data_IF_949605622652
#
_entry.id   IF_949605622652
#
_cell.length_a   1.000
_cell.length_b   1.000
_cell.length_c   1.000
_cell.angle_alpha   90.00
_cell.angle_beta   90.00
_cell.angle_gamma   90.00
#
_symmetry.space_group_name_H-M   'P 1'
#
loop_
_entity.id
_entity.type
_entity.pdbx_description
1 polymer ?
#
# COMPACT_ATOMS: atom_id res chain seq x y z
N UNK A 1 -34.22 23.43 -39.47
CA UNK A 1 -33.34 21.91 -39.54
C UNK A 1 -33.54 21.00 -38.41
N UNK A 2 -34.59 19.54 -38.76
CA UNK A 2 -34.73 18.79 -37.94
C UNK A 2 -33.75 17.93 -37.57
N UNK A 3 -33.38 18.04 -35.91
CA UNK A 3 -31.93 16.87 -35.77
C UNK A 3 -32.76 15.77 -35.65
N UNK A 4 -31.77 14.64 -36.36
CA UNK A 4 -31.98 13.46 -36.33
C UNK A 4 -31.91 12.53 -35.53
N UNK A 5 -32.57 11.51 -34.97
CA UNK A 5 -32.45 10.56 -33.90
C UNK A 5 -30.60 10.22 -33.58
N UNK A 6 -30.17 10.11 -35.02
CA UNK A 6 -28.99 9.47 -35.45
C UNK A 6 -27.98 10.43 -34.66
N UNK A 7 -28.14 11.78 -35.12
CA UNK A 7 -27.37 13.17 -34.41
C UNK A 7 -27.32 13.16 -33.25
N UNK A 8 -28.51 12.56 -32.21
CA UNK A 8 -28.71 12.94 -30.60
C UNK A 8 -27.71 11.70 -30.34
N UNK A 9 -27.87 10.05 -30.99
CA UNK A 9 -26.95 9.42 -30.58
C UNK A 9 -25.49 9.35 -30.68
N UNK A 10 -25.24 10.06 -31.58
CA UNK A 10 -23.80 10.39 -32.08
C UNK A 10 -23.42 11.51 -30.98
N UNK A 11 -23.97 12.53 -31.06
CA UNK A 11 -24.10 13.59 -30.02
C UNK A 11 -23.67 12.99 -28.28
N UNK A 12 -24.82 12.18 -28.27
CA UNK A 12 -24.57 11.36 -26.46
C UNK A 12 -23.32 10.46 -26.55
N UNK A 13 -22.92 10.08 -27.58
CA UNK A 13 -21.90 8.80 -27.12
C UNK A 13 -20.71 9.88 -27.60
N UNK A 14 -20.70 10.74 -28.00
CA UNK A 14 -19.01 11.44 -28.17
C UNK A 14 -19.21 12.51 -26.23
N UNK A 15 -20.27 12.84 -25.86
CA UNK A 15 -20.21 13.31 -24.69
C UNK A 15 -20.16 12.68 -24.11
N UNK A 16 -20.17 11.30 -23.68
CA UNK A 16 -20.59 10.12 -23.07
C UNK A 16 -18.20 9.96 -22.78
N UNK A 17 -18.31 9.93 -24.16
CA UNK A 17 -17.03 9.30 -24.39
C UNK A 17 -15.62 10.56 -23.89
N UNK A 18 -16.16 11.99 -23.92
CA UNK A 18 -15.54 13.24 -23.31
C UNK A 18 -15.24 12.78 -21.78
N UNK A 19 -16.64 12.96 -21.50
CA UNK A 19 -16.54 12.87 -19.70
C UNK A 19 -15.94 11.85 -19.26
N UNK A 20 -16.02 10.67 -19.42
CA UNK A 20 -14.93 9.47 -19.10
C UNK A 20 -13.64 10.28 -19.73
N UNK A 21 -13.27 10.84 -20.73
CA UNK A 21 -11.78 10.87 -20.51
C UNK A 21 -10.88 12.18 -19.83
N UNK A 22 -12.15 12.68 -19.29
CA UNK A 22 -11.78 14.28 -18.53
C UNK A 22 -11.59 13.52 -16.86
N UNK A 23 -12.58 12.67 -16.71
CA UNK A 23 -12.53 12.04 -15.67
C UNK A 23 -11.30 11.18 -15.32
N UNK A 24 -11.16 10.58 -15.98
CA UNK A 24 -9.87 9.47 -16.09
C UNK A 24 -7.90 10.33 -15.76
N UNK A 25 -8.32 11.45 -16.76
CA UNK A 25 -7.33 12.31 -16.50
C UNK A 25 -7.49 12.91 -15.07
N UNK A 26 -8.50 13.64 -14.56
CA UNK A 26 -8.54 14.23 -13.44
C UNK A 26 -7.62 13.03 -12.40
N UNK A 27 -8.50 11.95 -12.54
CA UNK A 27 -8.03 10.95 -11.15
C UNK A 27 -6.39 10.13 -11.67
N UNK A 28 -5.86 10.68 -12.67
CA UNK A 28 -4.42 10.22 -13.27
C UNK A 28 -3.87 11.22 -12.58
N UNK A 29 -3.91 12.74 -12.03
CA UNK A 29 -3.70 13.87 -11.87
C UNK A 29 -3.56 13.88 -10.42
N UNK A 30 -4.96 13.81 -9.61
CA UNK A 30 -5.20 13.51 -8.79
C UNK A 30 -4.17 12.54 -8.04
N UNK A 31 -3.85 11.17 -8.32
CA UNK A 31 -2.81 10.30 -8.14
C UNK A 31 -1.07 10.35 -8.41
N UNK A 32 -0.89 11.42 -9.43
CA UNK A 32 0.60 11.87 -9.50
C UNK A 32 0.71 12.80 -7.94
N UNK A 33 -0.46 13.84 -7.96
CA UNK A 33 0.12 15.14 -6.71
C UNK A 33 -0.61 14.10 -5.24
N UNK A 34 -0.60 13.23 -5.18
CA UNK A 34 -0.74 12.03 -4.43
C UNK A 34 0.61 11.34 -4.11
N UNK A 35 0.76 10.59 -5.00
CA UNK A 35 2.11 9.96 -5.08
C UNK A 35 3.08 11.23 -4.42
N UNK A 36 3.24 11.87 -5.29
CA UNK A 36 4.29 13.35 -4.84
C UNK A 36 4.60 14.00 -3.88
N UNK A 37 3.53 13.97 -2.92
CA UNK A 37 3.14 14.56 -1.65
C UNK A 37 3.40 13.72 -0.54
N UNK A 38 3.21 12.34 -0.91
CA UNK A 38 3.58 11.31 -0.35
C UNK A 38 5.27 11.03 -0.06
N UNK A 39 5.82 10.88 -1.58
CA UNK A 39 7.04 11.05 -1.27
C UNK A 39 8.06 11.92 -0.81
N UNK A 40 7.54 12.88 -0.77
CA UNK A 40 8.16 14.20 -0.41
C UNK A 40 8.31 14.43 1.41
N UNK A 41 7.36 12.67 2.12
CA UNK A 41 7.52 12.69 3.18
C UNK A 41 9.40 12.20 3.53
N UNK A 42 9.26 12.19 4.90
CA UNK A 42 10.60 11.80 4.88
C UNK A 42 10.74 9.81 5.10
N UNK A 43 11.70 9.27 4.39
CA UNK A 43 11.97 7.93 4.55
C UNK A 43 12.50 7.82 5.98
N UNK A 44 12.04 6.14 6.04
CA UNK A 44 13.09 5.37 6.85
C UNK A 44 14.11 4.81 6.21
N UNK A 45 15.26 4.89 7.02
CA UNK A 45 16.81 4.23 6.57
C UNK A 45 16.63 2.38 7.03
N UNK A 46 16.44 2.18 7.99
CA UNK A 46 16.48 1.22 9.12
C UNK A 46 15.20 -0.05 9.08
N UNK A 47 14.39 -0.02 7.64
CA UNK A 47 13.56 -0.86 7.51
C UNK A 47 13.96 -2.24 7.26
N UNK A 48 15.34 -2.36 6.18
CA UNK A 48 15.95 -3.37 5.70
C UNK A 48 16.12 -4.10 7.24
N UNK A 49 16.21 -5.70 7.27
CA UNK A 49 16.67 -6.50 7.89
C UNK A 49 18.11 -6.47 7.26
N UNK A 50 18.83 -6.10 8.23
CA UNK A 50 20.85 -6.45 8.19
C UNK A 50 21.18 -7.03 9.07
N UNK A 51 20.17 -7.45 10.18
CA UNK A 51 20.85 -8.47 10.88
C UNK A 51 20.37 -9.92 10.58
N UNK A 52 20.42 -10.70 10.05
CA UNK A 52 19.94 -12.15 9.81
C UNK A 52 20.74 -13.36 10.13
N UNK A 53 20.19 -14.06 10.68
CA UNK A 53 20.75 -15.30 11.36
C UNK A 53 19.81 -16.34 11.25
N UNK A 54 19.77 -16.76 9.16
CA UNK A 54 19.35 -18.19 8.72
C UNK A 54 20.06 -19.30 9.55
N UNK A 55 19.04 -20.19 10.43
CA UNK A 55 19.07 -21.22 10.91
C UNK A 55 18.63 -22.62 9.89
N UNK A 56 18.92 -22.61 8.81
CA UNK A 56 18.46 -23.38 8.08
C UNK A 56 17.21 -22.71 7.16
N UNK A 57 16.09 -23.49 6.87
CA UNK A 57 14.89 -22.78 6.70
C UNK A 57 13.75 -22.05 7.41
N UNK A 58 13.93 -22.23 8.86
CA UNK A 58 13.07 -22.39 9.76
C UNK A 58 14.55 -21.42 10.97
N UNK A 59 13.50 -19.92 11.14
CA UNK A 59 14.44 -19.37 12.44
C UNK A 59 13.66 -19.40 13.41
N UNK A 60 13.07 -20.29 14.68
CA UNK A 60 12.41 -20.37 15.78
C UNK A 60 12.60 -18.99 16.62
N UNK A 61 13.69 -18.41 16.65
CA UNK A 61 13.96 -17.27 17.31
C UNK A 61 12.33 -16.13 17.26
N UNK A 62 12.30 -16.20 15.80
CA UNK A 62 11.02 -14.97 15.54
C UNK A 62 10.52 -15.83 14.31
N UNK A 63 9.19 -16.44 14.09
CA UNK A 63 8.57 -16.65 12.86
C UNK A 63 7.39 -15.52 12.71
N UNK A 64 6.78 -15.33 11.81
CA UNK A 64 5.38 -15.03 11.11
C UNK A 64 4.68 -14.83 9.99
N UNK A 65 3.38 -14.77 9.67
CA UNK A 65 2.56 -14.41 8.30
C UNK A 65 1.44 -13.66 9.06
N UNK A 66 1.25 -13.03 7.60
CA UNK A 66 -0.28 -12.59 7.53
C UNK A 66 -1.14 -13.34 6.82
N UNK A 67 -2.50 -13.30 7.68
CA UNK A 67 -3.76 -13.92 7.14
C UNK A 67 -4.22 -13.68 5.76
N UNK A 68 -3.45 -12.83 5.22
CA UNK A 68 -4.25 -12.03 3.71
C UNK A 68 -3.22 -11.61 3.31
N UNK A 69 -2.45 -11.49 2.14
CA UNK A 69 -1.98 -10.73 1.58
C UNK A 69 -2.57 -9.79 0.89
N UNK A 70 -3.45 -9.26 0.88
CA UNK A 70 -4.27 -8.15 0.44
C UNK A 70 -5.46 -7.82 1.47
N UNK A 71 -5.90 -6.59 1.44
CA UNK A 71 -7.06 -6.00 2.35
C UNK A 71 -7.68 -5.07 1.55
N UNK A 72 -9.04 -4.42 1.63
CA UNK A 72 -9.32 -2.95 1.14
C UNK A 72 -9.33 -2.21 2.50
N UNK A 73 -9.80 -0.81 2.08
CA UNK A 73 -9.28 -0.01 3.03
C UNK A 73 -11.02 -0.38 4.05
N UNK A 74 -10.79 -0.28 5.43
CA UNK A 74 -11.54 -0.25 6.71
C UNK A 74 -11.70 -2.10 6.90
N UNK A 75 -10.95 -3.06 6.38
CA UNK A 75 -10.95 -4.30 6.37
C UNK A 75 -9.72 -4.53 7.21
N UNK A 76 -9.85 -6.25 8.25
CA UNK A 76 -8.41 -5.90 9.05
C UNK A 76 -8.22 -6.79 8.71
N UNK A 77 -6.46 -7.46 8.86
CA UNK A 77 -5.53 -8.44 8.42
C UNK A 77 -5.18 -8.43 9.78
N UNK A 78 -4.95 -10.18 10.14
CA UNK A 78 -4.34 -10.26 11.59
C UNK A 78 -2.86 -10.73 10.92
N UNK A 79 -2.12 -10.84 11.71
CA UNK A 79 -0.33 -10.93 11.75
C UNK A 79 -0.34 -12.41 13.09
N UNK A 80 0.46 -13.61 12.65
CA UNK A 80 0.31 -14.53 12.98
C UNK A 80 2.28 -14.39 13.37
N UNK A 81 2.39 -14.32 14.85
CA UNK A 81 3.73 -14.30 15.08
C UNK A 81 3.91 -15.79 16.66
N UNK A 82 4.87 -15.84 16.02
CA UNK A 82 5.99 -17.29 16.97
C UNK A 82 6.93 -16.75 17.03
N UNK A 83 7.12 -16.91 18.89
CA UNK A 83 8.93 -17.06 19.26
C UNK A 83 9.27 -18.08 20.22
N UNK A 84 9.94 -19.05 19.77
CA UNK A 84 10.71 -19.60 20.81
C UNK A 84 12.05 -19.88 20.80
N UNK A 85 13.05 -19.67 21.66
CA UNK A 85 12.16 -19.31 23.37
C UNK A 85 11.14 -18.32 23.13
N UNK A 86 10.17 -18.07 23.70
CA UNK A 86 9.11 -16.92 24.28
C UNK A 86 9.83 -16.02 24.23
N UNK A 87 9.65 -14.30 23.70
CA UNK A 87 9.93 -13.03 23.54
C UNK A 87 9.25 -12.02 23.64
N UNK A 88 9.67 -10.96 23.95
CA UNK A 88 8.51 -9.82 23.46
C UNK A 88 8.78 -9.26 22.16
N UNK A 89 7.86 -8.70 21.46
CA UNK A 89 7.96 -8.64 20.02
C UNK A 89 7.72 -7.11 19.99
N UNK A 90 7.77 -6.67 18.82
CA UNK A 90 7.20 -4.94 17.80
C UNK A 90 7.03 -5.78 16.71
N UNK A 91 5.75 -4.91 16.17
CA UNK A 91 5.49 -4.66 14.82
C UNK A 91 5.73 -3.29 14.04
N UNK A 92 6.56 -3.02 13.32
CA UNK A 92 6.83 -1.64 12.60
C UNK A 92 6.31 -1.76 11.40
N UNK A 93 5.16 -0.71 10.63
CA UNK A 93 4.53 -1.06 9.56
C UNK A 93 5.72 0.07 8.77
N UNK A 94 5.77 -0.15 7.62
CA UNK A 94 6.10 0.96 6.42
C UNK A 94 5.54 0.86 5.59
N UNK A 95 5.63 1.34 4.75
CA UNK A 95 5.07 2.21 3.12
C UNK A 95 6.36 2.18 2.32
N UNK A 96 6.34 0.98 1.73
CA UNK A 96 7.44 1.10 0.26
C UNK A 96 7.01 2.43 -0.61
N UNK A 97 8.10 2.98 -1.57
CA UNK A 97 8.36 4.14 -2.13
C UNK A 97 9.26 4.63 -1.92
N UNK A 98 9.65 5.71 -2.93
CA UNK A 98 10.58 6.27 -3.27
C UNK A 98 11.26 7.15 -2.11
N UNK A 99 10.81 8.31 -1.30
CA UNK A 99 11.14 8.69 -0.13
C UNK A 99 12.86 9.58 -0.25
N UNK A 100 12.68 10.00 -1.04
CA UNK A 100 14.01 10.69 -1.40
C UNK A 100 15.12 10.06 -1.63
N UNK A 101 14.97 8.11 -2.21
CA UNK A 101 15.93 7.23 -1.88
C UNK A 101 15.83 5.90 -0.89
N UNK A 102 15.51 6.24 0.40
CA UNK A 102 15.30 5.98 1.39
C UNK A 102 14.71 3.95 1.10
N UNK A 103 13.32 4.07 0.53
CA UNK A 103 12.84 3.04 -0.03
C UNK A 103 11.56 2.71 0.70
N UNK A 104 11.64 3.34 2.04
CA UNK A 104 9.69 3.28 2.74
C UNK A 104 10.37 4.26 3.80
N UNK A 105 8.96 4.46 4.30
CA UNK A 105 8.46 5.63 5.62
C UNK A 105 7.66 4.39 6.09
N UNK A 106 8.35 4.93 7.86
CA UNK A 106 7.57 4.29 9.13
C UNK A 106 6.11 4.93 9.16
N UNK A 107 5.55 4.14 9.07
CA UNK A 107 3.71 4.44 9.25
C UNK A 107 3.36 4.30 10.85
N UNK A 108 4.44 3.21 11.66
CA UNK A 108 3.63 2.76 12.58
C UNK A 108 4.30 2.03 13.59
N UNK A 109 4.33 2.13 14.64
CA UNK A 109 4.85 0.79 15.64
C UNK A 109 3.76 0.55 16.12
N UNK A 110 3.41 -1.30 16.34
CA UNK A 110 2.57 -1.63 18.34
C UNK A 110 3.58 -2.37 18.60
N UNK A 111 3.35 -2.64 19.66
CA UNK A 111 3.55 -3.26 20.71
C UNK A 111 4.18 -2.83 21.99
N UNK A 112 5.15 -3.17 22.54
CA UNK A 112 5.58 -4.56 22.88
C UNK A 112 4.38 -5.41 22.76
N UNK A 113 4.77 -6.36 22.16
CA UNK A 113 3.38 -7.96 23.04
C UNK A 113 4.53 -9.17 22.96
N UNK A 114 3.50 -9.83 23.88
CA UNK A 114 4.34 -11.33 23.87
C UNK A 114 4.25 -12.19 23.34
N UNK A 115 5.54 -12.73 22.82
CA UNK A 115 5.43 -14.05 21.88
C UNK A 115 5.79 -15.14 22.88
N UNK A 116 4.87 -16.21 22.58
CA UNK A 116 5.16 -17.26 22.31
C UNK A 116 5.41 -18.53 21.24
#
# INVERSE_FOLDING_TARGET
>A
MSSSRRDFLKASAVALAAGRGAQAERRRQLNEDWIKRENEREGASDWQLTWVRPEGYNNPNIEGYCSRQSVKAGESIDVAVSTAPAAQFTIEIFRMGYYGGRGARSMKTLGPFKGK
#
